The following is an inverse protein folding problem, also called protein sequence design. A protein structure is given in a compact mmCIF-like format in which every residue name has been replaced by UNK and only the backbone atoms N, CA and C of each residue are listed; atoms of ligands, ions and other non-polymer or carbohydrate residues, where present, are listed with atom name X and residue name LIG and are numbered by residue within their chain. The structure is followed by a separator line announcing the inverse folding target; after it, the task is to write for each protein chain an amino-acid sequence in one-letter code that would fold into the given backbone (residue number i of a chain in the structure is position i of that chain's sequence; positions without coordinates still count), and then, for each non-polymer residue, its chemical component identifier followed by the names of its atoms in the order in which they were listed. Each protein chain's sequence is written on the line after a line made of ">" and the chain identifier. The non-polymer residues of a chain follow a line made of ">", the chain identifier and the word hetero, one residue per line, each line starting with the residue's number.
data_IF_265132591836
#
_entry.id   IF_265132591836
#
_cell.length_a   1.000
_cell.length_b   1.000
_cell.length_c   1.000
_cell.angle_alpha   90.00
_cell.angle_beta   90.00
_cell.angle_gamma   90.00
#
_symmetry.space_group_name_H-M   'P 1'
#
loop_
_entity.id
_entity.type
_entity.pdbx_description
1 polymer ?
#
# COMPACT_ATOMS: atom_id res chain seq x y z
N UNK A 1 -19.45 19.02 -63.94
CA UNK A 1 -18.46 18.18 -63.64
C UNK A 1 -18.58 18.85 -62.43
N UNK A 2 -19.27 17.74 -61.04
CA UNK A 2 -19.58 18.02 -59.54
C UNK A 2 -18.36 17.40 -58.84
N UNK A 3 -17.70 18.34 -58.23
CA UNK A 3 -16.61 17.53 -57.06
C UNK A 3 -17.31 16.91 -56.22
N UNK A 4 -17.09 15.61 -55.79
CA UNK A 4 -17.81 15.41 -54.73
C UNK A 4 -16.74 15.59 -53.84
N UNK A 5 -17.12 16.56 -53.03
CA UNK A 5 -16.70 16.66 -51.24
C UNK A 5 -16.36 14.87 -50.62
N UNK A 6 -15.61 14.72 -50.01
CA UNK A 6 -15.72 13.49 -49.51
C UNK A 6 -15.84 14.31 -47.49
N UNK A 7 -16.86 13.31 -47.49
CA UNK A 7 -16.62 13.79 -45.69
C UNK A 7 -15.48 13.33 -45.53
N UNK A 8 -15.38 14.61 -44.59
CA UNK A 8 -13.88 14.70 -43.66
C UNK A 8 -14.51 13.89 -42.66
N UNK A 9 -14.13 12.42 -42.43
CA UNK A 9 -14.50 11.79 -41.37
C UNK A 9 -13.34 12.47 -39.76
N UNK A 10 -13.98 12.82 -39.19
CA UNK A 10 -13.23 14.05 -38.23
C UNK A 10 -13.35 12.70 -36.38
N UNK A 11 -13.69 11.75 -36.62
CA UNK A 11 -13.77 10.25 -35.49
C UNK A 11 -13.56 9.51 -36.07
N UNK A 12 -12.73 8.40 -35.48
CA UNK A 12 -12.27 7.17 -35.93
C UNK A 12 -13.48 6.08 -36.07
N UNK A 13 -13.25 5.14 -36.85
CA UNK A 13 -14.23 4.08 -37.69
C UNK A 13 -14.35 3.28 -36.12
N UNK A 14 -16.04 3.13 -35.88
CA UNK A 14 -16.16 2.38 -34.03
C UNK A 14 -16.50 3.50 -33.64
N UNK A 15 -16.50 4.74 -33.29
CA UNK A 15 -16.97 5.82 -32.52
C UNK A 15 -18.30 5.88 -32.59
N UNK A 16 -19.21 5.44 -31.54
CA UNK A 16 -20.43 5.61 -31.38
C UNK A 16 -20.65 6.70 -30.60
N UNK A 17 -21.63 7.53 -31.39
CA UNK A 17 -22.29 8.91 -31.08
C UNK A 17 -23.32 8.99 -30.15
N UNK A 18 -23.67 9.34 -28.84
CA UNK A 18 -25.36 9.84 -28.69
C UNK A 18 -24.92 11.13 -28.17
N UNK A 19 -26.73 11.96 -28.20
CA UNK A 19 -27.05 12.80 -27.89
C UNK A 19 -28.22 13.48 -27.16
N UNK A 20 -28.16 14.66 -26.47
CA UNK A 20 -29.40 15.12 -25.78
C UNK A 20 -29.78 13.70 -24.44
N UNK A 21 -30.72 13.97 -24.26
CA UNK A 21 -31.67 13.16 -23.54
C UNK A 21 -31.20 11.96 -23.40
N UNK A 22 -31.14 11.09 -24.64
CA UNK A 22 -30.06 9.59 -24.57
C UNK A 22 -29.21 9.43 -24.12
N UNK A 23 -28.22 10.88 -23.87
CA UNK A 23 -26.48 10.50 -23.83
C UNK A 23 -26.82 10.51 -22.54
N UNK A 24 -27.57 11.90 -21.59
CA UNK A 24 -27.63 11.52 -20.08
C UNK A 24 -28.42 10.39 -19.61
N UNK A 25 -28.92 9.75 -20.29
CA UNK A 25 -29.92 8.83 -19.47
C UNK A 25 -28.84 7.36 -20.00
N UNK A 26 -27.87 6.95 -20.91
CA UNK A 26 -27.19 6.41 -21.09
C UNK A 26 -26.16 6.53 -19.95
N UNK A 27 -25.68 7.29 -19.69
CA UNK A 27 -24.33 7.95 -18.56
C UNK A 27 -24.98 7.51 -17.22
N UNK A 28 -25.86 8.06 -16.96
CA UNK A 28 -26.56 7.56 -15.45
C UNK A 28 -27.07 5.66 -15.06
N UNK A 29 -27.32 5.34 -16.85
CA UNK A 29 -27.57 3.70 -16.63
C UNK A 29 -26.72 3.29 -16.17
N UNK A 30 -25.33 3.49 -16.63
CA UNK A 30 -23.78 3.22 -16.46
C UNK A 30 -23.71 3.67 -15.49
N UNK A 31 -23.32 4.80 -14.86
CA UNK A 31 -23.05 4.86 -13.29
C UNK A 31 -23.99 3.97 -12.79
N UNK A 32 -25.14 4.22 -12.38
CA UNK A 32 -26.04 3.35 -12.03
C UNK A 32 -25.53 1.88 -11.92
N UNK A 33 -25.50 1.00 -13.07
CA UNK A 33 -25.00 -0.10 -13.04
C UNK A 33 -23.70 -0.39 -12.10
N UNK A 34 -22.50 0.23 -11.68
CA UNK A 34 -21.42 0.03 -11.28
C UNK A 34 -22.06 0.55 -9.71
N UNK A 35 -22.92 0.87 -9.05
CA UNK A 35 -23.06 1.53 -7.77
C UNK A 35 -24.03 -0.01 -7.66
N UNK A 36 -24.89 -0.14 -8.39
CA UNK A 36 -25.77 -1.75 -8.30
C UNK A 36 -24.79 -2.89 -7.71
N UNK A 37 -23.57 -2.87 -8.94
CA UNK A 37 -22.60 -3.93 -9.07
C UNK A 37 -21.72 -4.14 -7.14
N UNK A 38 -21.47 -3.03 -6.59
CA UNK A 38 -21.27 -3.07 -5.54
C UNK A 38 -21.88 -2.80 -4.09
N UNK A 39 -23.55 -2.37 -4.01
CA UNK A 39 -24.34 -2.82 -3.20
C UNK A 39 -24.22 -3.43 -2.33
N UNK A 40 -24.12 -4.88 -2.87
CA UNK A 40 -24.54 -5.99 -1.86
C UNK A 40 -23.81 -6.54 -0.97
N UNK A 41 -22.13 -5.57 -1.45
CA UNK A 41 -20.99 -5.82 -0.38
C UNK A 41 -21.25 -4.89 0.72
N UNK A 42 -22.29 -3.85 0.68
CA UNK A 42 -22.12 -2.68 1.90
C UNK A 42 -22.37 -3.82 3.15
N UNK A 43 -21.41 -3.24 4.19
CA UNK A 43 -22.06 -3.78 5.60
C UNK A 43 -21.60 -4.63 6.21
N UNK A 44 -21.59 -4.80 7.64
CA UNK A 44 -21.52 -6.50 8.36
C UNK A 44 -21.97 -7.32 7.37
N UNK A 45 -22.88 -7.51 7.16
CA UNK A 45 -23.91 -8.65 6.13
C UNK A 45 -23.08 -8.65 4.47
N UNK A 46 -22.40 -7.79 4.39
CA UNK A 46 -21.96 -7.44 2.93
C UNK A 46 -21.36 -9.03 2.29
N UNK A 47 -21.73 -9.11 1.04
CA UNK A 47 -21.75 -10.51 0.67
C UNK A 47 -20.40 -10.35 -0.47
N UNK A 48 -18.98 -11.32 -0.05
CA UNK A 48 -18.46 -11.76 -1.14
C UNK A 48 -18.23 -11.73 -2.46
N UNK A 49 -17.81 -11.12 -3.53
CA UNK A 49 -18.10 -11.31 -4.75
C UNK A 49 -16.98 -12.10 -5.33
N UNK A 50 -16.88 -13.36 -6.47
CA UNK A 50 -16.23 -13.64 -7.37
C UNK A 50 -16.09 -12.72 -8.29
N UNK A 51 -14.68 -12.65 -8.84
CA UNK A 51 -14.73 -12.02 -9.74
C UNK A 51 -13.37 -12.82 -10.17
N UNK A 52 -13.64 -13.51 -12.03
CA UNK A 52 -12.83 -14.19 -12.79
C UNK A 52 -12.42 -13.28 -14.05
N UNK A 53 -11.03 -13.24 -13.62
CA UNK A 53 -10.57 -12.54 -15.54
C UNK A 53 -10.36 -13.34 -16.47
N UNK A 54 -10.09 -12.67 -17.60
CA UNK A 54 -9.95 -13.40 -18.76
C UNK A 54 -8.56 -14.39 -19.14
N UNK A 55 -7.55 -14.57 -17.85
CA UNK A 55 -6.46 -15.57 -17.90
C UNK A 55 -6.68 -16.53 -16.72
N UNK A 56 -8.21 -16.67 -16.22
CA UNK A 56 -8.96 -17.55 -15.15
C UNK A 56 -8.12 -17.18 -13.85
N UNK A 57 -7.60 -16.21 -13.58
CA UNK A 57 -7.42 -15.49 -11.90
C UNK A 57 -8.77 -15.52 -11.64
N UNK A 58 -8.79 -16.49 -10.25
CA UNK A 58 -10.18 -15.98 -8.80
C UNK A 58 -9.86 -14.70 -8.33
N UNK A 59 -10.49 -13.91 -8.03
CA UNK A 59 -10.71 -12.85 -6.94
C UNK A 59 -11.73 -12.95 -6.07
N UNK A 60 -11.74 -13.11 -4.80
CA UNK A 60 -12.96 -13.23 -3.88
C UNK A 60 -12.37 -12.24 -2.89
N UNK A 61 -13.60 -11.22 -3.01
CA UNK A 61 -13.45 -9.99 -2.06
C UNK A 61 -14.64 -9.53 -1.49
N UNK A 62 -14.83 -8.36 -0.78
CA UNK A 62 -16.21 -7.53 -0.51
C UNK A 62 -15.75 -6.46 -0.65
N UNK A 63 -14.18 -6.14 -0.85
CA UNK A 63 -14.04 -4.53 -0.87
C UNK A 63 -14.38 -3.83 -2.62
N UNK A 64 -15.23 -2.99 -2.43
CA UNK A 64 -15.56 -1.88 -3.20
C UNK A 64 -14.17 -1.08 -3.97
N UNK A 65 -13.40 -0.93 -3.56
CA UNK A 65 -12.69 -0.67 -4.85
C UNK A 65 -12.10 -1.40 -5.13
N UNK A 66 -11.23 -2.75 -4.65
CA UNK A 66 -11.01 -3.83 -5.15
C UNK A 66 -12.08 -4.51 -6.41
N UNK A 67 -13.12 -4.49 -6.30
CA UNK A 67 -14.13 -5.11 -7.16
C UNK A 67 -14.23 -4.04 -8.65
N UNK A 68 -14.09 -2.67 -7.96
CA UNK A 68 -14.34 -1.85 -9.23
C UNK A 68 -12.89 -1.66 -10.16
N UNK A 69 -11.85 -1.85 -9.48
CA UNK A 69 -10.53 -2.23 -9.98
C UNK A 69 -10.56 -3.48 -11.09
N UNK A 70 -11.11 -4.30 -10.37
CA UNK A 70 -11.28 -5.34 -11.49
C UNK A 70 -11.71 -5.44 -12.38
N UNK A 71 -12.59 -4.71 -12.46
CA UNK A 71 -13.49 -5.10 -13.53
C UNK A 71 -13.54 -4.18 -14.79
N UNK A 72 -13.52 -5.01 -15.95
CA UNK A 72 -13.49 -4.43 -17.00
C UNK A 72 -14.17 -3.75 -17.72
N UNK A 73 -14.15 -2.30 -17.41
CA UNK A 73 -15.36 -1.14 -17.86
C UNK A 73 -14.91 0.01 -18.49
N UNK A 74 -15.49 -0.17 -19.97
CA UNK A 74 -15.36 0.71 -21.24
C UNK A 74 -16.13 2.14 -21.13
N UNK A 75 -17.06 2.21 -20.27
CA UNK A 75 -18.10 3.18 -20.36
C UNK A 75 -17.31 4.51 -19.61
N UNK A 76 -17.65 5.41 -20.29
CA UNK A 76 -16.68 7.23 -19.61
C UNK A 76 -17.05 7.15 -18.54
N UNK A 77 -18.13 7.51 -18.01
CA UNK A 77 -19.49 7.86 -17.11
C UNK A 77 -19.25 6.40 -16.07
N UNK A 78 -18.93 5.25 -16.11
CA UNK A 78 -18.75 4.56 -15.44
C UNK A 78 -17.08 4.38 -14.95
N UNK A 79 -16.33 4.58 -15.29
CA UNK A 79 -14.87 5.36 -14.75
C UNK A 79 -14.93 6.36 -14.28
N UNK A 80 -15.74 7.12 -14.36
CA UNK A 80 -16.12 8.62 -13.50
C UNK A 80 -16.47 7.87 -11.97
N UNK A 81 -17.55 6.89 -12.34
CA UNK A 81 -17.49 6.35 -10.95
C UNK A 81 -16.56 5.55 -10.07
N UNK A 82 -15.53 4.78 -10.49
CA UNK A 82 -14.20 4.44 -10.37
C UNK A 82 -13.77 4.98 -9.59
N UNK A 83 -13.20 6.02 -10.34
CA UNK A 83 -12.40 7.41 -9.72
C UNK A 83 -12.77 8.51 -8.41
N UNK A 84 -14.13 7.96 -8.12
CA UNK A 84 -14.96 8.44 -6.91
C UNK A 84 -13.99 7.72 -5.84
N UNK A 85 -14.08 6.01 -6.05
CA UNK A 85 -14.09 5.11 -4.85
C UNK A 85 -12.47 5.13 -4.98
N UNK A 86 -11.60 5.32 -6.02
CA UNK A 86 -9.94 4.97 -5.80
C UNK A 86 -9.86 6.55 -5.22
N UNK A 87 -10.09 8.27 -5.65
CA UNK A 87 -10.14 8.92 -4.39
C UNK A 87 -10.36 8.79 -2.79
N UNK A 88 -11.62 8.23 -2.88
CA UNK A 88 -11.97 7.88 -1.42
C UNK A 88 -10.97 6.83 -0.74
N UNK A 89 -10.84 5.75 -1.24
CA UNK A 89 -9.64 5.20 -0.87
C UNK A 89 -8.68 5.76 -0.57
N UNK A 90 -7.86 6.53 -1.53
CA UNK A 90 -6.34 7.49 -1.32
C UNK A 90 -6.58 8.39 -0.53
N UNK A 91 -7.63 8.80 0.09
CA UNK A 91 -8.21 9.51 1.22
C UNK A 91 -8.07 8.98 2.80
N UNK A 92 -9.12 8.59 2.84
CA UNK A 92 -9.66 7.59 4.07
C UNK A 92 -9.20 6.64 3.92
N UNK A 93 -9.17 6.33 3.23
CA UNK A 93 -8.84 4.09 3.35
C UNK A 93 -10.34 3.22 3.80
N UNK A 94 -11.53 4.03 3.64
CA UNK A 94 -12.81 4.15 4.30
C UNK A 94 -13.94 4.27 3.51
N UNK A 95 -15.10 3.58 3.70
CA UNK A 95 -16.43 4.01 3.02
C UNK A 95 -16.05 4.17 0.97
N UNK A 96 -15.94 3.67 0.47
CA UNK A 96 -15.33 3.40 -1.34
C UNK A 96 -16.34 3.07 -1.22
N UNK A 97 -17.00 1.94 -0.73
CA UNK A 97 -18.66 1.33 -1.23
C UNK A 97 -19.49 2.31 -1.15
N UNK A 98 -19.91 3.12 -0.11
CA UNK A 98 -20.41 3.86 -0.19
C UNK A 98 -20.90 5.36 -0.07
N UNK A 99 -19.38 5.67 -0.80
CA UNK A 99 -19.32 6.73 -1.77
C UNK A 99 -20.12 6.39 -3.31
N UNK A 100 -19.57 5.39 -3.83
CA UNK A 100 -20.19 4.52 -4.92
C UNK A 100 -21.70 4.69 -4.88
N UNK A 101 -22.13 4.36 -4.08
CA UNK A 101 -23.80 3.74 -3.75
C UNK A 101 -24.45 5.08 -3.45
N UNK A 102 -23.77 6.32 -2.84
CA UNK A 102 -24.09 7.39 -2.54
C UNK A 102 -24.18 8.30 -4.23
N UNK A 103 -23.05 8.18 -4.62
CA UNK A 103 -23.31 8.55 -5.97
C UNK A 103 -23.92 8.28 -6.92
N UNK A 104 -24.40 6.73 -7.41
CA UNK A 104 -25.47 6.39 -7.93
C UNK A 104 -26.61 6.53 -7.86
N UNK A 105 -27.11 6.47 -6.10
CA UNK A 105 -28.50 7.47 -6.03
C UNK A 105 -28.65 8.42 -6.02
N UNK A 106 -27.69 9.26 -6.17
CA UNK A 106 -27.75 10.67 -6.09
C UNK A 106 -28.13 11.01 -8.02
N UNK A 107 -27.34 10.10 -8.45
CA UNK A 107 -27.66 10.30 -10.04
C UNK A 107 -28.88 9.62 -10.34
N UNK A 108 -29.27 8.46 -9.72
CA UNK A 108 -30.47 7.89 -10.32
C UNK A 108 -31.67 9.13 -9.59
N UNK A 109 -31.85 9.52 -8.88
CA UNK A 109 -32.80 10.76 -8.51
C UNK A 109 -32.57 12.03 -9.44
N UNK A 110 -31.30 12.46 -10.24
CA UNK A 110 -30.99 13.07 -10.74
C UNK A 110 -32.01 12.62 -12.12
N UNK A 111 -32.07 11.82 -12.68
CA UNK A 111 -32.76 11.24 -13.55
C UNK A 111 -34.20 11.28 -13.31
N UNK A 112 -34.60 11.26 -12.42
CA UNK A 112 -36.19 11.33 -12.05
C UNK A 112 -36.69 13.11 -12.63
N UNK A 113 -35.41 14.08 -11.96
CA UNK A 113 -35.86 15.43 -11.58
C UNK A 113 -35.56 15.67 -13.20
N UNK A 114 -34.98 15.11 -14.07
CA UNK A 114 -34.23 15.39 -15.61
C UNK A 114 -35.94 14.83 -16.50
N UNK A 115 -36.50 13.67 -15.95
CA UNK A 115 -37.32 13.56 -16.86
C UNK A 115 -38.69 14.58 -16.30
N UNK A 116 -39.32 14.99 -15.00
CA UNK A 116 -39.60 16.64 -14.81
C UNK A 116 -39.35 17.52 -15.66
N UNK A 117 -38.16 17.64 -16.11
CA UNK A 117 -38.22 18.58 -16.90
C UNK A 117 -37.19 19.60 -16.28
N UNK A 118 -36.53 19.51 -15.19
CA UNK A 118 -35.79 20.39 -14.51
C UNK A 118 -34.23 20.34 -14.92
N UNK A 119 -33.78 21.40 -15.56
CA UNK A 119 -32.92 21.79 -16.06
C UNK A 119 -31.09 20.98 -15.56
N UNK A 120 -30.55 20.49 -16.08
CA UNK A 120 -29.03 19.55 -14.86
C UNK A 120 -28.45 20.68 -14.54
N UNK A 121 -28.33 21.39 -14.78
CA UNK A 121 -27.23 22.90 -14.51
C UNK A 121 -28.30 23.34 -12.74
N UNK A 122 -29.57 23.24 -12.60
CA UNK A 122 -30.08 23.33 -11.41
C UNK A 122 -29.84 22.09 -10.57
N UNK A 123 -30.20 21.10 -11.36
CA UNK A 123 -29.43 19.78 -10.55
C UNK A 123 -27.92 20.16 -10.07
N UNK A 124 -27.59 20.16 -10.76
CA UNK A 124 -25.81 20.77 -10.18
C UNK A 124 -25.48 21.51 -9.29
N UNK A 125 -26.45 22.61 -9.02
CA UNK A 125 -26.40 23.72 -8.29
C UNK A 125 -27.06 23.50 -6.85
N UNK A 126 -27.93 23.04 -6.96
CA UNK A 126 -28.73 22.03 -5.36
C UNK A 126 -27.53 21.15 -4.87
N UNK A 127 -26.90 20.36 -5.77
CA UNK A 127 -26.32 19.33 -5.31
C UNK A 127 -24.48 20.36 -4.39
N UNK A 128 -24.12 20.89 -4.73
CA UNK A 128 -23.50 21.81 -4.78
C UNK A 128 -23.61 22.54 -2.96
N UNK A 129 -24.56 23.22 -3.56
CA UNK A 129 -25.17 23.82 -1.90
C UNK A 129 -25.55 22.70 -0.39
N UNK A 130 -26.19 21.71 -1.06
CA UNK A 130 -26.22 20.73 -0.01
C UNK A 130 -24.86 20.38 0.09
N UNK A 131 -23.84 20.08 -0.83
CA UNK A 131 -22.71 19.56 -0.14
C UNK A 131 -22.15 20.72 0.68
N UNK A 132 -21.99 22.04 0.63
CA UNK A 132 -21.52 22.94 1.58
C UNK A 132 -22.28 23.04 2.63
N UNK A 133 -23.39 22.51 2.72
CA UNK A 133 -24.59 22.90 4.14
C UNK A 133 -23.71 21.30 4.63
N UNK A 134 -24.03 20.19 3.73
CA UNK A 134 -23.48 18.93 4.57
C UNK A 134 -22.00 19.23 5.53
N UNK A 135 -20.83 19.80 4.87
CA UNK A 135 -19.64 19.59 5.41
C UNK A 135 -19.96 20.39 6.99
N UNK A 136 -20.70 21.72 6.78
CA UNK A 136 -20.90 22.20 7.77
C UNK A 136 -21.80 21.18 9.13
N UNK A 137 -22.77 20.56 8.70
CA UNK A 137 -23.17 19.96 9.91
C UNK A 137 -22.17 18.48 10.32
N UNK A 138 -21.40 18.33 9.04
CA UNK A 138 -20.66 17.12 9.16
C UNK A 138 -19.67 17.67 11.00
N UNK A 139 -19.62 18.38 11.15
CA UNK A 139 -18.49 19.16 11.67
C UNK A 139 -19.10 19.10 13.37
N UNK A 140 -20.39 19.38 13.67
CA UNK A 140 -21.10 18.89 14.61
C UNK A 140 -21.43 17.82 14.97
N UNK A 141 -21.21 16.63 13.58
CA UNK A 141 -21.75 15.23 14.26
C UNK A 141 -19.74 14.41 14.47
N UNK A 142 -19.06 15.18 14.41
CA UNK A 142 -17.83 14.65 14.47
C UNK A 142 -17.49 14.18 16.33
N UNK A 143 -16.46 13.05 16.21
CA UNK A 143 -16.65 12.88 17.82
C UNK A 143 -14.63 12.94 17.55
N UNK A 144 -14.28 13.11 18.32
CA UNK A 144 -13.04 13.44 19.22
C UNK A 144 -12.12 12.44 19.35
N UNK A 145 -11.30 11.46 19.05
CA UNK A 145 -10.67 10.17 18.50
C UNK A 145 -9.92 10.68 20.14
N UNK A 146 -9.67 9.14 21.00
CA UNK A 146 -9.37 9.06 21.95
C UNK A 146 -8.30 7.34 21.76
N UNK A 147 -7.65 6.89 22.44
CA UNK A 147 -6.56 5.96 22.12
C UNK A 147 -7.48 4.56 22.32
N UNK A 148 -8.68 4.63 22.98
CA UNK A 148 -9.17 3.45 22.60
C UNK A 148 -10.57 3.29 21.80
N UNK A 149 -11.44 4.46 21.22
CA UNK A 149 -11.52 4.62 19.91
C UNK A 149 -10.89 4.31 18.67
N UNK A 150 -9.13 4.57 18.76
CA UNK A 150 -8.30 4.16 17.76
C UNK A 150 -8.78 1.85 17.45
N UNK A 151 -8.92 1.37 18.85
CA UNK A 151 -9.39 -0.16 18.53
C UNK A 151 -10.38 -0.04 18.06
N UNK A 152 -11.31 0.49 18.40
CA UNK A 152 -12.51 0.54 17.74
C UNK A 152 -12.71 0.67 16.27
N UNK A 153 -12.24 1.73 15.78
CA UNK A 153 -12.17 2.25 14.64
C UNK A 153 -11.23 0.88 13.59
N UNK A 154 -10.09 0.91 14.00
CA UNK A 154 -9.65 -0.46 13.47
C UNK A 154 -10.43 -1.96 13.70
N UNK A 155 -11.07 -2.45 14.76
CA UNK A 155 -12.11 -3.32 14.55
C UNK A 155 -13.64 -2.92 13.87
N UNK A 156 -13.84 -1.98 13.58
CA UNK A 156 -14.69 -1.65 12.39
C UNK A 156 -14.33 -1.76 10.84
N UNK A 157 -13.02 -1.55 10.69
CA UNK A 157 -12.17 -1.70 9.51
C UNK A 157 -12.08 -3.18 9.25
N UNK A 158 -11.87 -3.94 10.31
CA UNK A 158 -11.78 -5.23 9.78
C UNK A 158 -13.00 -5.88 9.96
N UNK A 159 -14.41 -5.54 10.33
CA UNK A 159 -15.15 -6.24 10.33
C UNK A 159 -16.17 -6.98 9.01
N UNK A 160 -16.31 -7.96 9.02
CA UNK A 160 -17.01 -8.01 7.64
C UNK A 160 -16.22 -9.04 6.50
N UNK A 161 -14.96 -8.72 6.63
CA UNK A 161 -13.44 -9.14 6.50
C UNK A 161 -13.48 -11.06 7.07
N UNK A 162 -12.79 -11.17 6.18
CA UNK A 162 -11.87 -12.62 6.63
C UNK A 162 -11.28 -12.84 8.27
N UNK A 163 -10.96 -11.76 8.16
CA UNK A 163 -10.42 -12.01 9.62
C UNK A 163 -11.34 -11.41 11.12
N UNK A 164 -12.87 -11.63 10.63
CA UNK A 164 -13.89 -11.67 12.10
C UNK A 164 -13.41 -12.46 13.23
N UNK A 165 -13.14 -13.41 13.51
CA UNK A 165 -12.74 -14.25 14.49
C UNK A 165 -11.10 -13.79 15.42
N UNK A 166 -10.61 -13.35 14.70
CA UNK A 166 -9.04 -12.90 15.26
C UNK A 166 -9.20 -11.15 14.62
N UNK A 167 -10.34 -10.39 15.06
CA UNK A 167 -10.28 -8.61 14.58
C UNK A 167 -9.94 -7.99 15.63
N UNK A 168 -10.10 -8.60 16.62
CA UNK A 168 -9.41 -7.96 17.78
C UNK A 168 -7.94 -7.52 18.29
N UNK A 169 -7.41 -8.79 17.99
CA UNK A 169 -6.23 -9.25 17.91
C UNK A 169 -5.33 -8.06 17.06
N UNK A 170 -5.79 -8.34 15.44
CA UNK A 170 -5.11 -7.58 14.42
C UNK A 170 -5.64 -6.37 14.37
N UNK A 171 -6.40 -5.46 14.91
CA UNK A 171 -6.98 -4.12 15.70
C UNK A 171 -5.52 -3.62 16.48
N UNK A 172 -5.25 -4.86 17.56
CA UNK A 172 -4.78 -4.42 18.73
C UNK A 172 -2.76 -4.06 17.40
N UNK A 173 -2.62 -5.04 16.95
CA UNK A 173 -1.14 -5.06 15.91
C UNK A 173 -1.35 -3.74 15.36
N UNK A 174 -2.57 -2.85 14.58
CA UNK A 174 -2.87 -2.40 13.53
C UNK A 174 -2.25 -1.06 14.32
N UNK A 175 -3.29 -0.55 15.24
CA UNK A 175 -2.94 0.36 16.69
C UNK A 175 -1.81 0.56 17.16
N UNK A 176 -1.05 -0.49 17.90
CA UNK A 176 0.08 0.02 18.24
C UNK A 176 1.54 -0.04 16.66
N UNK A 177 1.33 -0.74 15.93
CA UNK A 177 2.36 0.01 14.65
C UNK A 177 2.14 1.34 14.47
N UNK A 178 0.49 1.86 14.05
CA UNK A 178 0.51 3.18 13.78
C UNK A 178 1.27 4.50 15.03
N UNK A 179 0.48 4.02 16.19
CA UNK A 179 1.13 5.01 16.78
C UNK A 179 2.64 4.64 17.48
N UNK A 180 3.73 3.64 16.86
CA UNK A 180 4.80 3.55 16.79
C UNK A 180 5.12 4.51 15.99
N UNK A 181 5.03 4.25 14.57
CA UNK A 181 5.56 5.36 13.66
C UNK A 181 4.81 6.77 13.40
N UNK A 182 3.96 7.06 13.91
CA UNK A 182 3.37 8.48 14.47
C UNK A 182 4.51 9.48 14.86
N UNK A 183 4.53 10.30 14.28
CA UNK A 183 5.52 11.71 14.53
C UNK A 183 4.61 12.93 15.04
N UNK A 184 5.16 13.73 16.11
CA UNK A 184 4.18 14.96 15.87
C UNK A 184 5.46 16.13 15.65
N UNK A 185 4.43 17.19 14.84
CA UNK A 185 5.97 17.84 14.46
C UNK A 185 4.59 19.13 14.30
N UNK A 186 4.96 20.34 15.22
CA UNK A 186 4.24 21.59 15.03
C UNK A 186 2.89 21.46 15.60
N UNK A 187 2.70 20.25 16.52
CA UNK A 187 1.32 20.47 17.22
C UNK A 187 0.63 19.29 16.22
N UNK A 188 0.60 19.16 14.93
CA UNK A 188 0.10 18.21 13.99
C UNK A 188 0.81 16.85 14.00
N UNK A 189 0.01 15.41 14.28
CA UNK A 189 0.65 14.22 14.29
C UNK A 189 0.24 14.30 12.84
N UNK A 190 1.15 13.34 12.42
CA UNK A 190 1.28 12.88 10.71
C UNK A 190 2.00 11.42 10.98
N UNK A 191 1.34 10.59 10.52
CA UNK A 191 1.87 9.18 10.39
C UNK A 191 2.28 8.97 8.72
N UNK A 192 3.45 8.45 8.44
CA UNK A 192 3.81 7.73 7.30
C UNK A 192 3.89 6.65 7.22
N UNK A 193 2.63 5.77 6.65
CA UNK A 193 2.34 4.33 6.05
C UNK A 193 3.44 3.62 5.55
N UNK A 194 4.30 4.33 4.98
CA UNK A 194 5.88 3.58 4.10
C UNK A 194 6.47 3.42 5.15
N UNK A 195 6.23 3.82 6.43
CA UNK A 195 7.33 3.39 7.31
C UNK A 195 6.69 2.17 8.11
N UNK A 196 5.85 1.34 7.83
CA UNK A 196 4.74 0.19 8.36
C UNK A 196 5.02 -0.77 7.27
N UNK A 197 5.71 -1.76 7.25
CA UNK A 197 6.74 -2.60 6.71
C UNK A 197 5.60 -3.69 6.88
N UNK A 198 4.24 -4.56 6.27
CA UNK A 198 3.99 -5.72 6.10
C UNK A 198 4.30 -6.65 4.91
N UNK A 199 4.75 -7.56 5.89
CA UNK A 199 5.20 -8.70 5.05
C UNK A 199 4.01 -9.91 5.21
N UNK A 200 3.86 -10.55 4.19
CA UNK A 200 2.82 -11.57 4.45
C UNK A 200 3.52 -13.44 4.25
N UNK A 201 3.28 -14.12 4.83
CA UNK A 201 4.33 -15.51 4.97
C UNK A 201 2.83 -16.61 4.83
N UNK A 202 2.48 -17.48 4.05
CA UNK A 202 1.93 -18.68 4.09
C UNK A 202 2.51 -19.75 5.75
N UNK A 203 1.33 -20.74 6.07
CA UNK A 203 1.76 -21.36 7.13
C UNK A 203 1.44 -20.76 8.41
N UNK A 204 1.07 -21.65 9.37
CA UNK A 204 0.36 -21.30 10.69
C UNK A 204 -1.07 -20.45 10.63
N UNK A 205 -1.13 -20.09 11.60
CA UNK A 205 -2.35 -19.21 12.26
C UNK A 205 -2.46 -17.67 12.30
N UNK A 206 -3.39 -17.45 11.96
CA UNK A 206 -3.67 -15.77 12.21
C UNK A 206 -3.44 -14.67 13.48
N UNK A 207 -3.33 -15.74 14.15
CA UNK A 207 -2.84 -15.32 16.08
C UNK A 207 -1.29 -15.51 15.94
N UNK A 208 -0.77 -16.47 14.75
CA UNK A 208 0.68 -16.16 14.59
C UNK A 208 1.78 -14.80 14.02
N UNK A 209 0.73 -13.84 13.52
CA UNK A 209 0.96 -12.42 13.35
C UNK A 209 1.63 -11.99 14.35
N UNK A 210 2.77 -11.21 13.61
CA UNK A 210 3.20 -10.62 14.78
C UNK A 210 3.69 -9.19 14.50
N UNK A 211 3.90 -8.12 15.68
CA UNK A 211 4.43 -6.58 15.25
C UNK A 211 5.82 -6.82 15.68
N UNK A 212 6.65 -6.90 15.01
CA UNK A 212 8.15 -6.32 15.17
C UNK A 212 8.58 -4.79 15.29
N UNK A 213 9.52 -4.99 16.17
CA UNK A 213 10.24 -3.52 16.85
C UNK A 213 11.50 -3.40 16.24
N UNK A 214 10.81 -3.29 14.25
CA UNK A 214 12.49 -3.23 13.56
C UNK A 214 11.77 -3.44 12.26
N UNK A 215 13.07 -4.02 11.29
CA UNK A 215 12.60 -4.74 9.84
C UNK A 215 12.84 -6.00 10.12
N UNK A 216 11.56 -6.64 8.85
CA UNK A 216 11.70 -8.11 8.68
C UNK A 216 12.00 -7.87 7.28
N UNK A 217 13.12 -8.96 6.35
CA UNK A 217 13.70 -9.42 5.16
C UNK A 217 13.11 -10.52 5.03
N UNK A 218 12.28 -10.43 4.37
CA UNK A 218 12.16 -11.67 3.28
C UNK A 218 13.20 -12.67 2.14
N UNK A 219 14.58 -12.57 2.84
CA UNK A 219 15.29 -13.12 2.52
C UNK A 219 16.38 -14.14 3.30
N UNK A 220 17.21 -14.84 2.75
CA UNK A 220 17.93 -15.36 3.62
C UNK A 220 19.35 -15.63 3.78
N UNK A 221 20.32 -15.64 4.75
CA UNK A 221 21.69 -15.52 4.84
C UNK A 221 22.60 -15.68 3.49
N UNK A 222 23.68 -15.69 3.04
CA UNK A 222 23.80 -15.79 1.17
C UNK A 222 24.52 -16.76 1.72
N UNK A 223 24.98 -17.10 3.08
CA UNK A 223 26.75 -18.75 2.95
C UNK A 223 25.82 -19.24 4.38
N UNK A 224 26.30 -20.23 4.21
CA UNK A 224 25.46 -21.64 5.46
C UNK A 224 26.45 -21.01 6.65
N UNK A 225 27.81 -21.22 6.88
CA UNK A 225 29.12 -20.79 7.40
C UNK A 225 29.03 -19.67 8.26
N UNK A 226 28.29 -18.49 7.70
CA UNK A 226 27.87 -17.28 8.68
C UNK A 226 26.91 -17.57 9.45
N UNK A 227 26.64 -16.71 10.51
CA UNK A 227 26.33 -16.84 11.94
C UNK A 227 25.00 -16.66 11.42
N UNK A 228 23.65 -17.26 12.89
CA UNK A 228 22.33 -17.32 12.52
C UNK A 228 21.83 -16.26 12.88
N UNK A 229 22.80 -15.96 14.15
CA UNK A 229 22.47 -14.40 15.02
C UNK A 229 23.63 -13.52 15.57
N UNK A 230 23.30 -12.29 15.02
CA UNK A 230 24.05 -11.25 15.80
C UNK A 230 23.86 -10.50 16.44
N UNK A 231 24.42 -10.43 17.91
CA UNK A 231 23.76 -9.43 18.82
C UNK A 231 25.01 -7.64 18.81
N UNK A 232 24.27 -6.85 18.86
CA UNK A 232 24.99 -5.54 18.84
C UNK A 232 25.18 -5.13 17.25
N UNK A 233 24.13 -5.66 16.76
CA UNK A 233 24.88 -5.13 14.92
C UNK A 233 25.11 -3.71 14.89
N UNK A 234 26.16 -4.12 13.78
CA UNK A 234 26.78 -3.18 13.07
C UNK A 234 26.11 -3.07 11.60
N UNK A 235 25.78 -2.08 11.46
CA UNK A 235 24.98 -2.83 10.04
C UNK A 235 25.32 -1.61 8.88
N UNK A 236 26.40 -2.44 8.01
CA UNK A 236 26.80 -1.87 6.15
C UNK A 236 25.55 -1.79 5.70
N UNK A 237 24.98 -0.99 4.99
CA UNK A 237 23.76 -1.03 3.80
C UNK A 237 24.54 -0.21 2.45
N UNK A 238 24.99 -1.09 1.47
CA UNK A 238 25.60 -1.11 0.81
C UNK A 238 24.79 -1.45 -0.82
N UNK A 239 24.36 -0.13 -1.34
CA UNK A 239 24.18 -0.47 -3.04
C UNK A 239 24.97 -0.44 -3.93
N UNK A 240 26.05 -1.37 -3.82
CA UNK A 240 27.00 -1.75 -4.68
C UNK A 240 27.02 -3.37 -4.76
N UNK A 241 27.29 -3.81 -6.04
CA UNK A 241 28.01 -4.97 -6.04
C UNK A 241 29.15 -5.46 -5.61
N UNK A 242 29.34 -6.49 -4.61
CA UNK A 242 30.62 -7.21 -4.09
C UNK A 242 30.85 -8.37 -5.03
N UNK A 243 31.23 -7.66 -6.44
CA UNK A 243 31.38 -9.01 -7.09
C UNK A 243 32.59 -7.98 -8.19
N UNK A 244 32.92 -9.04 -9.08
CA UNK A 244 34.46 -8.25 -10.11
C UNK A 244 34.00 -7.80 -11.06
N UNK A 245 34.06 -6.17 -10.93
CA UNK A 245 33.56 -5.42 -12.16
C UNK A 245 33.99 -6.12 -13.71
N UNK A 246 32.78 -6.08 -14.33
CA UNK A 246 32.89 -6.22 -15.65
C UNK A 246 33.11 -5.21 -16.17
N UNK A 247 34.17 -5.08 -17.28
CA UNK A 247 34.42 -4.26 -18.33
C UNK A 247 33.16 -3.62 -18.64
N UNK A 248 33.22 -2.47 -19.49
CA UNK A 248 31.86 -1.57 -19.83
C UNK A 248 31.55 -1.98 -21.42
N UNK A 249 32.98 -2.55 -21.86
CA UNK A 249 32.73 -3.06 -23.09
C UNK A 249 33.24 -4.55 -23.15
N UNK A 250 32.63 -5.04 -24.68
CA UNK A 250 32.65 -6.79 -24.51
C UNK A 250 34.45 -6.62 -25.00
N UNK A 251 34.96 -6.59 -24.08
CA UNK A 251 36.48 -6.52 -24.42
C UNK A 251 36.80 -8.44 -24.03
N UNK A 252 37.23 -9.02 -25.23
CA UNK A 252 37.76 -10.40 -25.19
C UNK A 252 39.15 -10.44 -25.11
N UNK A 253 39.72 -10.67 -23.43
CA UNK A 253 40.97 -10.96 -23.20
C UNK A 253 41.12 -12.59 -23.88
N UNK A 254 42.02 -12.72 -24.49
CA UNK A 254 42.71 -14.30 -24.82
C UNK A 254 43.55 -14.39 -24.25
N UNK A 255 43.91 -15.26 -23.21
CA UNK A 255 45.02 -16.06 -22.15
C UNK A 255 45.26 -16.84 -22.75
N UNK A 256 46.83 -17.07 -23.33
CA UNK A 256 47.34 -18.26 -23.93
C UNK A 256 48.07 -19.36 -23.24
N UNK A 257 48.60 -18.24 -22.37
CA UNK A 257 49.81 -18.96 -21.32
C UNK A 257 48.66 -19.13 -20.06
N UNK A 258 48.92 -20.46 -19.71
CA UNK A 258 48.17 -20.76 -18.14
C UNK A 258 48.99 -20.35 -16.82
N UNK A 259 50.17 -19.38 -16.66
CA UNK A 259 50.34 -18.61 -15.55
C UNK A 259 50.06 -17.36 -15.87
N UNK A 260 49.43 -16.75 -16.79
CA UNK A 260 48.97 -15.42 -16.81
C UNK A 260 47.58 -15.59 -16.17
N UNK A 261 46.65 -16.73 -16.80
CA UNK A 261 45.38 -17.40 -15.87
C UNK A 261 45.42 -17.30 -14.81
N UNK A 262 46.41 -17.95 -13.81
CA UNK A 262 46.34 -18.19 -12.60
C UNK A 262 46.79 -16.04 -12.06
N UNK A 263 47.67 -15.98 -12.63
CA UNK A 263 47.70 -14.81 -12.14
C UNK A 263 46.19 -14.00 -12.38
N UNK A 264 46.00 -13.92 -13.09
CA UNK A 264 44.38 -13.03 -13.01
C UNK A 264 43.64 -13.61 -12.18
N UNK A 265 43.33 -15.09 -11.95
CA UNK A 265 42.41 -15.17 -10.49
C UNK A 265 42.82 -15.20 -9.37
N UNK A 266 44.13 -14.91 -9.38
CA UNK A 266 44.62 -14.44 -7.95
C UNK A 266 44.37 -12.94 -7.60
N UNK A 267 44.01 -11.87 -8.67
CA UNK A 267 43.96 -10.86 -8.81
C UNK A 267 42.69 -10.48 -8.71
N UNK A 268 41.75 -11.07 -8.95
CA UNK A 268 40.17 -11.19 -9.00
C UNK A 268 40.15 -11.43 -7.43
N UNK A 269 40.44 -12.71 -6.93
CA UNK A 269 40.04 -12.88 -5.41
C UNK A 269 41.08 -11.82 -4.67
N UNK A 270 42.39 -11.19 -4.98
CA UNK A 270 42.94 -10.52 -4.14
C UNK A 270 41.90 -9.11 -4.08
N UNK A 271 41.23 -8.54 -5.24
CA UNK A 271 40.36 -7.54 -5.14
C UNK A 271 39.10 -7.62 -4.56
N UNK A 272 38.06 -9.07 -4.89
CA UNK A 272 37.42 -9.82 -3.51
C UNK A 272 37.58 -9.42 -2.37
N UNK A 273 38.61 -9.99 -1.85
CA UNK A 273 39.22 -10.24 -0.61
C UNK A 273 39.72 -8.75 0.03
N UNK A 274 39.89 -7.57 -0.87
CA UNK A 274 40.15 -6.12 -0.54
C UNK A 274 38.61 -5.36 -0.33
N UNK A 275 37.76 -5.88 -1.06
CA UNK A 275 36.99 -4.97 -0.61
C UNK A 275 35.92 -5.84 0.89
N UNK A 276 35.90 -6.94 1.22
CA UNK A 276 35.75 -7.48 1.99
C UNK A 276 36.90 -7.05 3.51
N UNK A 277 37.81 -7.05 3.27
CA UNK A 277 39.00 -6.30 4.17
C UNK A 277 38.40 -4.55 4.73
N UNK A 278 37.70 -4.03 3.64
CA UNK A 278 37.84 -2.35 3.69
C UNK A 278 36.09 -2.73 5.06
N UNK A 279 35.71 -3.43 4.41
CA UNK A 279 33.82 -3.87 5.13
C UNK A 279 34.50 -4.51 6.71
N UNK A 280 35.84 -5.08 7.17
CA UNK A 280 35.85 -5.63 8.22
C UNK A 280 36.04 -3.78 8.80
N UNK A 281 36.70 -3.55 8.37
CA UNK A 281 38.20 -2.41 8.90
C UNK A 281 37.06 -1.16 9.34
N UNK A 282 35.64 -1.25 8.48
CA UNK A 282 34.79 -0.30 8.84
C UNK A 282 33.93 -0.82 10.30
N UNK A 283 33.83 -1.95 11.05
CA UNK A 283 33.46 -2.64 12.02
C UNK A 283 32.47 -3.15 11.78
N UNK A 284 32.18 -3.25 10.36
CA UNK A 284 30.65 -3.84 10.36
C UNK A 284 30.42 -5.13 10.53
N UNK A 285 29.51 -5.62 11.53
CA UNK A 285 29.13 -7.26 11.51
C UNK A 285 28.08 -7.97 10.72
N UNK A 286 27.05 -7.26 10.29
CA UNK A 286 25.74 -7.22 9.60
C UNK A 286 26.44 -6.72 8.16
N UNK A 287 26.01 -7.39 6.72
CA UNK A 287 25.71 -6.80 5.79
C UNK A 287 24.92 -6.92 4.78
N UNK A 288 24.08 -5.40 4.32
CA UNK A 288 22.75 -5.74 3.84
C UNK A 288 23.03 -5.03 1.90
N UNK A 289 23.19 -5.96 1.24
CA UNK A 289 23.54 -5.28 -0.29
C UNK A 289 22.21 -5.70 -1.08
N UNK A 290 22.27 -4.50 -1.43
CA UNK A 290 21.01 -4.28 -2.40
C UNK A 290 21.37 -4.99 -3.92
N UNK A 291 22.51 -5.47 -3.95
CA UNK A 291 22.87 -5.74 -5.48
C UNK A 291 23.52 -7.25 -5.16
N UNK A 292 24.22 -7.72 -6.02
CA UNK A 292 24.66 -9.44 -5.83
C UNK A 292 26.02 -9.83 -5.02
N UNK A 293 26.07 -10.33 -4.38
CA UNK A 293 28.02 -10.53 -3.59
C UNK A 293 28.15 -11.97 -4.06
N UNK A 294 29.80 -11.92 -4.51
CA UNK A 294 30.49 -13.08 -5.56
C UNK A 294 30.50 -14.50 -4.22
N UNK A 295 30.40 -15.29 -4.67
CA UNK A 295 30.59 -16.32 -3.89
C UNK A 295 31.96 -16.70 -2.92
N UNK A 296 32.94 -16.15 -3.51
CA UNK A 296 34.62 -15.69 -2.88
C UNK A 296 34.44 -14.95 -1.54
N UNK A 297 33.93 -13.98 -2.09
CA UNK A 297 33.51 -12.23 -1.04
C UNK A 297 32.52 -13.31 0.21
N UNK A 298 31.44 -13.95 -0.41
CA UNK A 298 30.65 -14.40 0.50
C UNK A 298 31.49 -15.66 1.62
N UNK A 299 32.32 -16.24 0.94
CA UNK A 299 33.14 -17.32 1.80
C UNK A 299 34.36 -16.62 2.45
N UNK A 300 34.72 -15.42 2.30
CA UNK A 300 35.64 -14.57 3.01
C UNK A 300 34.69 -14.18 4.33
N UNK A 301 33.24 -13.17 3.87
CA UNK A 301 32.56 -12.61 4.50
C UNK A 301 32.32 -14.02 5.83
N UNK A 302 31.88 -15.22 5.59
CA UNK A 302 31.92 -16.07 6.35
C UNK A 302 32.50 -16.84 7.72
N UNK A 303 34.05 -16.29 6.76
CA UNK A 303 35.08 -16.83 7.74
C UNK A 303 35.55 -15.66 8.89
N UNK A 304 35.00 -14.70 8.33
CA UNK A 304 35.37 -13.46 9.22
C UNK A 304 34.25 -13.14 10.20
N UNK A 305 33.28 -13.79 10.07
CA UNK A 305 31.80 -14.04 11.12
C UNK A 305 31.01 -13.19 11.11
N UNK A 306 31.20 -13.01 9.77
CA UNK A 306 29.95 -11.35 9.02
C UNK A 306 28.51 -12.10 8.55
N UNK A 307 27.68 -11.61 9.17
CA UNK A 307 26.48 -11.72 8.74
C UNK A 307 25.73 -10.55 7.44
N UNK A 308 26.03 -11.56 6.26
CA UNK A 308 25.33 -11.08 4.89
C UNK A 308 23.97 -11.19 4.23
N UNK A 309 23.06 -10.65 3.88
CA UNK A 309 22.21 -10.65 2.76
C UNK A 309 22.87 -9.93 1.21
N UNK A 310 22.10 -11.09 0.59
CA UNK A 310 22.24 -9.84 -1.16
C UNK A 310 21.03 -9.47 -1.63
N UNK A 311 20.61 -8.57 -2.83
CA UNK A 311 19.66 -8.50 -3.32
C UNK A 311 18.18 -7.73 -2.31
N UNK A 312 18.85 -7.44 -1.42
CA UNK A 312 17.99 -6.45 -0.59
C UNK A 312 16.85 -5.47 -1.84
N UNK A 313 15.88 -5.20 -1.26
CA UNK A 313 15.00 -4.55 -2.29
C UNK A 313 15.22 -2.89 -1.88
N UNK A 314 15.05 -2.01 -2.62
CA UNK A 314 15.24 -0.44 -2.53
C UNK A 314 14.24 -0.16 -1.68
N UNK A 315 13.23 -0.16 -1.14
CA UNK A 315 12.60 0.19 -0.18
C UNK A 315 12.75 -0.56 0.90
N UNK A 316 13.36 -1.68 1.10
CA UNK A 316 13.96 -2.36 2.75
C UNK A 316 15.46 -1.56 2.84
N UNK A 317 15.91 -1.11 2.08
CA UNK A 317 17.37 -0.68 2.40
C UNK A 317 16.67 0.82 2.57
N UNK A 318 16.09 1.84 2.21
CA UNK A 318 15.64 3.12 2.56
C UNK A 318 14.60 2.61 4.00
N UNK A 319 13.83 1.82 4.42
CA UNK A 319 13.40 1.15 5.59
C UNK A 319 14.66 1.17 6.60
N UNK A 320 15.48 0.29 6.37
CA UNK A 320 17.14 -0.22 6.94
C UNK A 320 17.46 1.27 7.25
N UNK A 321 17.22 2.23 6.63
CA UNK A 321 18.25 3.70 6.68
C UNK A 321 17.33 3.96 7.98
N UNK A 322 16.01 4.51 7.88
CA UNK A 322 15.46 5.10 8.72
C UNK A 322 15.38 4.17 10.15
N UNK A 323 15.48 3.11 10.33
CA UNK A 323 15.25 2.42 11.42
C UNK A 323 16.61 2.13 12.09
N UNK A 324 17.55 1.85 11.52
CA UNK A 324 19.07 1.81 11.62
C UNK A 324 19.73 3.12 12.30
N UNK A 325 19.58 4.00 11.73
CA UNK A 325 20.46 5.48 11.22
C UNK A 325 21.37 5.15 10.28
N UNK A 326 21.70 3.75 9.88
CA UNK A 326 22.83 4.15 8.82
C UNK A 326 22.38 4.50 7.77
N UNK A 327 23.73 5.16 7.03
CA UNK A 327 23.77 5.31 5.57
C UNK A 327 23.34 4.55 4.68
N UNK A 328 23.04 4.60 3.37
CA UNK A 328 23.39 3.79 2.27
C UNK A 328 24.57 4.16 1.40
N UNK A 329 25.69 3.25 1.02
CA UNK A 329 26.70 3.73 0.50
C UNK A 329 26.60 3.09 -0.55
N UNK A 330 27.20 3.69 -1.62
CA UNK A 330 27.15 3.42 -3.25
C UNK A 330 28.51 3.11 -3.49
N UNK A 331 29.65 3.63 -3.35
CA UNK A 331 30.85 2.99 -3.11
C UNK A 331 31.47 2.31 -1.56
N UNK A 332 31.96 1.00 -1.65
CA UNK A 332 32.34 0.57 -0.43
C UNK A 332 33.70 0.87 -0.30
N UNK A 333 34.33 1.52 -1.17
CA UNK A 333 36.20 1.91 -0.83
C UNK A 333 35.54 3.31 0.26
N UNK A 334 34.52 3.74 0.20
CA UNK A 334 33.94 5.21 0.98
C UNK A 334 33.50 5.03 2.47
N UNK A 335 32.66 3.54 2.72
CA UNK A 335 32.50 3.30 3.72
C UNK A 335 33.52 3.24 5.02
N UNK A 336 32.58 4.10 6.01
CA UNK A 336 32.61 4.48 7.52
C UNK A 336 32.76 3.91 8.18
N UNK A 337 32.81 4.17 9.92
CA UNK A 337 32.02 3.50 10.96
C UNK A 337 30.89 4.48 11.41
N UNK A 338 30.95 5.65 10.63
CA UNK A 338 30.16 6.82 10.75
C UNK A 338 28.85 6.27 9.86
N UNK A 339 28.74 5.20 8.84
CA UNK A 339 27.82 5.28 8.32
C UNK A 339 26.95 3.93 8.73
N UNK A 340 27.45 3.57 9.27
CA UNK A 340 27.03 2.26 9.84
C UNK A 340 25.57 2.30 10.49
N UNK A 341 24.56 1.50 10.61
CA UNK A 341 23.28 1.44 11.22
C UNK A 341 23.83 0.87 12.65
N UNK A 342 22.69 0.89 13.54
CA UNK A 342 22.84 -0.04 14.74
C UNK A 342 21.84 -0.38 15.43
N UNK A 343 21.39 -1.61 15.52
CA UNK A 343 20.08 -2.60 15.90
C UNK A 343 21.39 -3.35 17.37
N UNK A 344 19.83 -4.26 18.05
CA UNK A 344 20.34 -4.78 19.07
C UNK A 344 21.17 -6.46 18.77
N UNK A 345 19.93 -6.42 18.05
CA UNK A 345 19.81 -7.95 17.45
C UNK A 345 19.64 -8.05 15.68
N UNK A 346 20.11 -8.76 14.87
CA UNK A 346 20.18 -9.45 13.76
C UNK A 346 19.53 -11.34 13.71
N UNK A 347 18.85 -11.58 13.31
CA UNK A 347 18.96 -13.17 13.45
C UNK A 347 18.23 -13.41 11.85
N UNK A 348 18.45 -14.81 11.59
CA UNK A 348 17.62 -15.46 11.12
C UNK A 348 16.34 -16.51 11.65
N UNK A 349 15.57 -16.24 10.88
CA UNK A 349 14.30 -17.26 11.60
C UNK A 349 13.34 -18.29 10.53
N UNK A 350 13.34 -19.37 10.58
CA UNK A 350 13.08 -20.20 9.74
C UNK A 350 11.21 -20.08 9.97
N UNK A 351 10.43 -19.21 8.99
CA UNK A 351 9.20 -18.75 9.00
C UNK A 351 8.14 -19.91 7.90
N UNK A 352 7.47 -20.84 8.27
CA UNK A 352 7.20 -21.73 7.42
C UNK A 352 8.06 -22.54 6.51
N UNK A 353 7.98 -22.67 5.36
CA UNK A 353 8.88 -23.21 4.60
C UNK A 353 10.30 -22.73 4.64
N UNK A 354 9.69 -21.06 4.69
CA UNK A 354 11.60 -20.16 4.32
C UNK A 354 12.03 -19.36 5.39
N UNK A 355 13.38 -19.25 5.33
CA UNK A 355 14.28 -18.45 6.10
C UNK A 355 13.87 -16.59 5.66
N UNK A 356 13.83 -15.87 7.54
CA UNK A 356 13.61 -14.35 6.89
C UNK A 356 14.38 -13.99 8.05
N UNK A 357 14.98 -12.70 7.81
CA UNK A 357 15.79 -12.22 8.95
C UNK A 357 15.09 -10.88 9.46
N UNK A 358 15.57 -11.22 10.73
CA UNK A 358 14.80 -10.00 11.65
C UNK A 358 15.79 -8.84 12.50
N UNK A 359 15.48 -7.53 11.87
CA UNK A 359 16.52 -6.80 12.47
C UNK A 359 15.62 -5.93 14.10
N UNK A 360 16.37 -6.63 14.83
CA UNK A 360 15.41 -6.24 16.02
C UNK A 360 16.59 -5.02 17.02
N UNK A 361 15.32 -4.00 17.96
CA UNK A 361 15.97 -2.98 18.73
C UNK A 361 16.74 -2.30 18.16
N UNK A 362 15.68 -1.24 17.34
CA UNK A 362 16.63 -0.34 16.40
C UNK A 362 16.67 0.77 17.08
N UNK A 363 17.38 1.97 17.76
CA UNK A 363 17.68 3.04 18.47
C UNK A 363 16.61 4.07 18.01
N UNK A 364 16.28 4.15 16.26
CA UNK A 364 15.65 5.01 16.08
C UNK A 364 13.85 4.98 15.25
N UNK A 365 13.57 3.36 15.88
CA UNK A 365 12.85 2.86 15.45
C UNK A 365 11.62 3.62 14.88
N UNK A 366 11.44 4.68 13.43
CA UNK A 366 10.92 5.33 13.03
C UNK A 366 9.88 4.24 12.09
N UNK A 367 10.65 2.87 11.86
CA UNK A 367 9.47 1.49 11.35
C UNK A 367 9.68 0.37 12.07
N UNK A 368 8.48 0.23 11.19
CA UNK A 368 8.16 -1.44 11.85
C UNK A 368 7.56 -1.87 10.85
N UNK A 369 7.54 -3.33 11.17
CA UNK A 369 7.58 -4.61 10.44
C UNK A 369 6.35 -4.99 10.95
N UNK A 370 5.32 -5.78 10.59
CA UNK A 370 3.94 -6.59 10.50
C UNK A 370 4.29 -7.94 9.93
N UNK A 371 4.39 -9.18 10.16
CA UNK A 371 4.32 -9.94 10.26
C UNK A 371 2.95 -10.95 9.82
N UNK A 372 2.25 -10.80 8.85
CA UNK A 372 1.06 -11.54 8.41
C UNK A 372 0.74 -13.08 8.41
N UNK A 373 0.14 -13.56 9.19
CA UNK A 373 0.34 -15.64 9.31
C UNK A 373 -0.78 -15.74 8.47
N UNK A 374 -1.00 -17.48 7.78
CA UNK A 374 -2.19 -18.05 7.38
C UNK A 374 -2.50 -18.92 6.83
N UNK A 375 -2.68 -20.06 6.62
CA UNK A 375 -2.92 -20.97 6.35
C UNK A 375 -3.37 -21.34 5.16
N UNK A 376 -3.24 -20.43 3.65
CA UNK A 376 -3.45 -20.60 2.40
C UNK A 376 -3.00 -19.02 2.10
N UNK A 377 -2.44 -19.11 1.08
CA UNK A 377 -2.03 -17.83 0.07
C UNK A 377 -3.08 -16.56 -0.09
N UNK A 378 -4.35 -17.08 -0.16
CA UNK A 378 -5.04 -16.45 -0.35
C UNK A 378 -6.11 -15.65 0.44
N UNK A 379 -5.85 -16.55 1.76
CA UNK A 379 -6.03 -15.82 3.39
C UNK A 379 -5.10 -15.28 3.41
N UNK A 380 -3.97 -15.37 3.65
CA UNK A 380 -3.05 -14.01 4.14
C UNK A 380 -3.39 -13.07 3.32
N UNK A 381 -3.33 -13.04 1.47
CA UNK A 381 -3.83 -11.95 0.44
C UNK A 381 -4.75 -11.19 1.41
N UNK A 382 -6.27 -11.85 1.24
CA UNK A 382 -6.93 -11.09 2.13
C UNK A 382 -7.54 -10.30 3.31
N UNK A 383 -6.57 -11.25 4.01
CA UNK A 383 -6.12 -10.35 5.69
C UNK A 383 -5.30 -8.99 5.62
N UNK A 384 -3.91 -9.66 4.75
CA UNK A 384 -2.96 -8.02 4.00
C UNK A 384 -4.35 -6.95 3.37
N UNK A 385 -4.98 -7.06 2.73
CA UNK A 385 -5.99 -6.11 2.04
C UNK A 385 -6.98 -5.33 2.60
N UNK A 386 -7.36 -6.23 4.30
CA UNK A 386 -8.05 -5.68 5.36
C UNK A 386 -6.60 -5.38 6.34
N UNK A 387 -5.95 -5.25 6.38
CA UNK A 387 -4.96 -4.95 7.58
C UNK A 387 -4.21 -3.33 6.86
N UNK A 388 -4.36 -3.56 5.31
CA UNK A 388 -3.89 -2.26 4.94
C UNK A 388 -4.77 -1.24 4.85
N UNK A 389 -6.36 -1.28 4.68
CA UNK A 389 -7.41 -0.74 5.09
C UNK A 389 -7.23 0.10 6.84
N UNK A 390 -7.23 -1.29 7.47
CA UNK A 390 -7.31 -0.58 8.98
C UNK A 390 -6.36 0.34 9.29
N UNK A 391 -5.09 -0.25 8.72
CA UNK A 391 -3.98 0.81 9.29
C UNK A 391 -4.76 2.16 8.50
N UNK A 392 -4.75 2.34 7.32
CA UNK A 392 -5.05 3.71 6.40
C UNK A 392 -6.02 4.67 7.19
N UNK A 393 -7.09 3.33 7.87
CA UNK A 393 -8.15 4.32 8.57
C UNK A 393 -7.82 4.59 9.85
N UNK A 394 -6.97 3.88 10.44
CA UNK A 394 -6.38 4.14 12.08
C UNK A 394 -5.63 5.55 11.66
N UNK A 395 -4.50 5.33 10.69
CA UNK A 395 -3.97 6.78 10.33
C UNK A 395 -4.61 7.92 10.56
N UNK A 396 -5.22 8.24 9.66
CA UNK A 396 -6.10 9.27 9.29
C UNK A 396 -7.04 9.76 10.56
N UNK A 397 -7.31 8.82 10.64
CA UNK A 397 -8.61 8.78 11.97
C UNK A 397 -7.18 9.48 13.42
N UNK A 398 -6.00 8.91 13.47
CA UNK A 398 -5.19 9.53 14.45
C UNK A 398 -4.65 10.84 13.68
N UNK A 399 -4.50 11.10 12.33
CA UNK A 399 -3.90 12.33 12.24
C UNK A 399 -5.36 13.36 11.86
N UNK A 400 -6.26 13.32 12.05
CA UNK A 400 -7.45 13.89 11.88
C UNK A 400 -8.37 14.61 13.13
N UNK A 401 -8.05 13.46 14.20
CA UNK A 401 -8.26 13.93 15.99
C UNK A 401 -9.66 13.19 15.90
N UNK A 402 -10.22 13.18 15.08
CA UNK A 402 -11.89 12.87 14.67
C UNK A 402 -12.61 12.40 14.08
N UNK A 403 -13.52 11.51 14.51
CA UNK A 403 -14.27 10.05 13.32
C UNK A 403 -15.34 10.61 13.37
N UNK A 404 -16.47 10.26 12.15
CA UNK A 404 -17.42 10.14 12.30
C UNK A 404 -18.26 8.89 12.72
N UNK A 405 -19.87 8.87 12.78
CA UNK A 405 -20.08 7.20 13.42
C UNK A 405 -20.49 6.65 11.98
N UNK A 406 -20.45 5.08 12.03
CA UNK A 406 -20.59 4.77 10.31
C UNK A 406 -22.01 4.09 10.49
N UNK A 407 -22.11 2.81 9.94
CA UNK A 407 -23.24 2.43 9.72
C UNK A 407 -24.68 3.27 8.72
N UNK A 408 -24.42 3.88 8.57
CA UNK A 408 -25.08 4.91 7.79
C UNK A 408 -25.80 6.34 8.34
N UNK A 409 -25.33 6.18 10.04
CA UNK A 409 -26.29 7.11 10.98
C UNK A 409 -25.75 8.74 10.38
N UNK A 410 -24.64 9.27 9.81
CA UNK A 410 -23.87 10.41 10.01
C UNK A 410 -25.14 10.68 8.34
N UNK A 411 -25.60 9.85 7.08
CA UNK A 411 -26.07 10.22 6.21
C UNK A 411 -27.89 10.53 6.44
N UNK A 412 -28.34 9.64 7.47
CA UNK A 412 -29.43 10.06 8.39
C UNK A 412 -29.62 10.99 8.97
N UNK A 413 -28.98 11.64 9.45
CA UNK A 413 -28.60 12.39 10.43
C UNK A 413 -28.56 13.72 9.50
N UNK A 414 -27.95 13.97 8.61
CA UNK A 414 -27.60 15.04 7.46
C UNK A 414 -29.12 14.87 6.85
N UNK A 415 -29.73 13.96 6.42
CA UNK A 415 -31.02 13.84 6.08
C UNK A 415 -32.26 14.51 6.50
N UNK A 416 -31.93 14.70 7.75
CA UNK A 416 -32.90 15.32 8.71
C UNK A 416 -32.67 16.41 8.88
N UNK A 417 -31.44 17.39 8.73
CA UNK A 417 -30.56 18.76 9.31
C UNK A 417 -31.20 19.77 8.19
N UNK A 418 -30.83 19.33 6.51
CA UNK A 418 -31.56 20.08 5.81
C UNK A 418 -32.72 19.91 5.43
N UNK A 419 -33.40 19.57 5.95
CA UNK A 419 -35.38 19.49 5.98
C UNK A 419 -35.77 21.09 6.33
N UNK A 420 -35.22 21.43 7.53
CA UNK A 420 -35.22 22.49 7.92
C UNK A 420 -34.51 24.26 7.03
N UNK A 421 -33.76 23.35 6.09
CA UNK A 421 -33.28 24.51 5.09
C UNK A 421 -34.39 24.43 3.60
N UNK A 422 -34.60 23.65 3.47
CA UNK A 422 -35.73 23.64 2.27
C UNK A 422 -36.55 24.43 2.37
N UNK A 423 -37.28 24.69 3.35
CA UNK A 423 -38.14 25.76 3.27
C UNK A 423 -38.19 27.28 3.35
N UNK A 424 -36.52 27.58 2.91
CA UNK A 424 -36.02 28.92 2.51
C UNK A 424 -35.44 28.67 1.52
N UNK A 425 -35.50 27.81 0.71
CA UNK A 425 -34.77 27.78 -0.37
C UNK A 425 -35.39 27.11 -1.58
N UNK A 426 -36.57 26.64 -1.49
CA UNK A 426 -37.90 25.93 -1.97
C UNK A 426 -37.72 25.92 -4.10
N UNK A 427 -37.59 26.96 -4.35
CA UNK A 427 -37.33 26.51 -5.53
C UNK A 427 -36.08 26.21 -6.44
N UNK A 428 -35.41 25.76 -5.39
CA UNK A 428 -33.60 25.45 -5.92
C UNK A 428 -33.68 24.32 -5.66
N UNK A 429 -34.22 24.06 -4.19
CA UNK A 429 -33.96 22.03 -3.26
C UNK A 429 -34.87 21.31 -3.29
N UNK A 430 -36.29 22.13 -3.34
CA UNK A 430 -37.94 20.64 -3.98
C UNK A 430 -37.29 20.86 -5.28
N UNK A 431 -36.40 20.93 -6.17
CA UNK A 431 -36.25 20.39 -7.39
C UNK A 431 -35.39 19.82 -7.39
N UNK A 432 -34.11 19.17 -6.14
CA UNK A 432 -33.45 18.21 -5.97
C UNK A 432 -33.96 17.44 -4.79
#
# INVERSE_FOLDING_TARGET
>A
MQSGQQPIFILKEGTTRSRGKTAQSNNIAAAKAVADAVRTTLGPKGMDKMLVDSMGDVIITNDGATILKEMDIEHPAAKMIIEVAKTQEAHCFDGTTSAVVLAGELLKRSEDLIEQNVHPTIICEGFRIAAERCLELLDNHSIPVNPEMLHEVAKTALTGKSAGAVKAFLAEICVNAVLKVATESDGEIMVDLDDVKVEKKQGGSIKDSTLVDGIILDKERVHSGMPRSVSGAQVALINSAIEVKKTEVDAKIQITDPNMLAQFLDEEEGYLKGLVDTILESGANVVICQKGIDDLAQHYMAKAGIFAIRRAKKSDMEALSKATGGRIVTNIDDLSSEDLGRCDKVEERKIGESDMVFLTGCDEAKSVSVLLRGGTDHVVDEIRRAFDDAIGVVSVAHEDGAVLTGGGSVLAALSRDPVSYTHLTLPTICSV
#
